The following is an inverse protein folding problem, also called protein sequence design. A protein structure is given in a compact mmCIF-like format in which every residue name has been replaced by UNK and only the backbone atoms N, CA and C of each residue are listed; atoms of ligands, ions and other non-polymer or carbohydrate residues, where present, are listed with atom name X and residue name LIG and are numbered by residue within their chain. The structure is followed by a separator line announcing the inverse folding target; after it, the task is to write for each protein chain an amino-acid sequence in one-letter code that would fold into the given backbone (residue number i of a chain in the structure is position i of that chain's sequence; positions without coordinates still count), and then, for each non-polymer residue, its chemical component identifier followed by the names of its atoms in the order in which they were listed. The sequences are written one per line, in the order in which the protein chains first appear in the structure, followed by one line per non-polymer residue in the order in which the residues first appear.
data_IF_261159828195
#
_entry.id   IF_261159828195
#
_cell.length_a   1.000
_cell.length_b   1.000
_cell.length_c   1.000
_cell.angle_alpha   90.00
_cell.angle_beta   90.00
_cell.angle_gamma   90.00
#
_symmetry.space_group_name_H-M   'P 1'
#
loop_
_entity.id
_entity.type
_entity.pdbx_description
1 polymer ?
#
# COMPACT_ATOMS: atom_id res chain seq x y z
N UNK A 1 -9.54 -2.22 22.09
CA UNK A 1 -8.07 -3.43 20.90
C UNK A 1 -7.78 -4.48 21.62
N UNK A 2 -7.66 -5.10 21.07
CA UNK A 2 -6.94 -6.54 21.65
C UNK A 2 -5.50 -5.97 21.77
N UNK A 3 -5.38 -7.17 22.94
CA UNK A 3 -3.90 -7.36 22.98
C UNK A 3 -3.20 -7.51 22.01
N UNK A 4 -1.65 -7.38 21.41
CA UNK A 4 -1.03 -6.99 20.19
C UNK A 4 -0.63 -8.45 20.02
N UNK A 5 -0.88 -9.56 21.49
CA UNK A 5 -0.82 -11.58 21.13
C UNK A 5 -1.82 -11.61 20.69
N UNK A 6 -2.88 -11.58 21.33
CA UNK A 6 -4.03 -11.86 20.35
C UNK A 6 -4.03 -11.81 18.75
N UNK A 7 -3.81 -10.94 18.64
CA UNK A 7 -4.16 -10.40 16.54
C UNK A 7 -3.17 -11.04 16.12
N UNK A 8 -1.86 -11.42 16.78
CA UNK A 8 -0.99 -12.25 15.65
C UNK A 8 -1.11 -13.56 16.30
N UNK A 9 -1.92 -13.97 17.08
CA UNK A 9 -2.38 -15.35 17.34
C UNK A 9 -3.47 -15.52 16.22
N UNK A 10 -4.49 -14.53 16.23
CA UNK A 10 -5.32 -14.67 15.19
C UNK A 10 -4.81 -14.58 13.53
N UNK A 11 -3.84 -13.80 13.23
CA UNK A 11 -3.36 -14.33 12.11
C UNK A 11 -3.07 -14.96 11.90
N UNK A 12 -2.02 -15.90 12.40
CA UNK A 12 -1.44 -17.16 12.64
C UNK A 12 -2.25 -18.56 12.06
N UNK A 13 -3.10 -18.63 13.05
CA UNK A 13 -4.25 -19.69 13.62
C UNK A 13 -5.67 -19.47 12.56
N UNK A 14 -6.11 -18.06 12.48
CA UNK A 14 -7.75 -18.19 12.08
C UNK A 14 -7.31 -17.85 10.99
N UNK A 15 -6.41 -17.42 10.07
CA UNK A 15 -6.56 -16.67 9.35
C UNK A 15 -5.30 -17.27 8.24
N UNK A 16 -4.63 -17.76 8.76
CA UNK A 16 -3.25 -19.12 8.18
C UNK A 16 -2.47 -18.02 7.66
N UNK A 17 -2.12 -17.04 8.05
CA UNK A 17 -1.46 -16.10 7.82
C UNK A 17 0.35 -15.84 8.61
N UNK A 18 0.83 -15.76 7.64
CA UNK A 18 1.99 -15.36 8.67
C UNK A 18 2.64 -13.49 8.38
N UNK A 19 2.71 -13.21 9.84
CA UNK A 19 3.48 -12.01 9.84
C UNK A 19 4.73 -11.78 9.97
N UNK A 20 5.03 -10.57 8.95
CA UNK A 20 6.33 -10.46 7.98
C UNK A 20 6.63 -9.14 9.05
N UNK A 21 7.54 -9.39 9.36
CA UNK A 21 7.99 -8.20 10.23
C UNK A 21 8.71 -6.64 9.85
N UNK A 22 8.28 -5.88 9.82
CA UNK A 22 9.48 -4.71 8.77
C UNK A 22 10.42 -3.87 9.80
N UNK A 23 11.61 -4.07 9.31
CA UNK A 23 12.51 -2.74 10.19
C UNK A 23 11.76 -1.27 9.97
N UNK A 24 12.11 -0.69 11.52
CA UNK A 24 11.63 0.21 11.42
C UNK A 24 11.69 1.37 10.64
N UNK A 25 11.10 2.17 10.26
CA UNK A 25 10.96 3.43 8.98
C UNK A 25 10.94 2.86 7.63
N UNK A 26 11.24 1.74 7.51
CA UNK A 26 11.56 0.88 6.23
C UNK A 26 10.09 0.69 5.38
N UNK A 27 8.67 1.16 5.51
CA UNK A 27 7.65 0.88 5.29
C UNK A 27 8.02 1.33 2.95
N UNK A 28 8.06 3.02 3.15
CA UNK A 28 8.72 3.51 2.05
C UNK A 28 9.65 2.30 0.98
N UNK A 29 10.21 1.79 1.44
CA UNK A 29 11.32 0.96 0.90
C UNK A 29 10.76 -0.41 0.76
N UNK A 30 10.21 -1.05 2.11
CA UNK A 30 9.66 -2.58 1.70
C UNK A 30 8.67 -3.00 1.27
N UNK A 31 7.56 -2.21 1.47
CA UNK A 31 6.22 -2.14 1.13
C UNK A 31 5.60 -1.89 -0.20
N UNK A 32 5.13 -2.90 -0.82
CA UNK A 32 4.92 -2.48 -2.19
C UNK A 32 4.04 -1.54 -2.61
N UNK A 33 3.19 -1.47 -2.03
CA UNK A 33 1.95 -0.67 -1.63
C UNK A 33 2.30 0.99 -1.53
N UNK A 34 3.68 1.16 -0.95
CA UNK A 34 4.42 2.84 -0.53
C UNK A 34 5.20 2.68 -2.01
N UNK A 35 5.86 1.70 -2.35
CA UNK A 35 7.24 1.36 -3.29
C UNK A 35 6.58 2.05 -4.57
N UNK A 36 5.23 1.20 -4.86
CA UNK A 36 5.11 1.31 -6.37
C UNK A 36 3.19 1.53 -6.82
N UNK A 37 2.95 1.41 -5.87
CA UNK A 37 1.59 1.30 -5.94
C UNK A 37 0.74 2.85 -5.76
N UNK A 38 0.91 3.11 -4.65
CA UNK A 38 -0.06 4.59 -4.17
C UNK A 38 0.62 5.97 -4.97
N UNK A 39 2.14 5.77 -4.67
CA UNK A 39 2.52 7.17 -4.95
C UNK A 39 2.27 7.63 -6.21
N UNK A 40 3.24 6.93 -7.47
CA UNK A 40 3.22 7.71 -8.67
C UNK A 40 1.70 8.05 -9.12
N UNK A 41 1.12 7.16 -9.15
CA UNK A 41 -0.49 7.47 -9.76
C UNK A 41 -1.59 8.24 -9.28
N UNK A 42 -1.64 8.49 -8.11
CA UNK A 42 -2.61 9.45 -7.34
C UNK A 42 -1.52 10.78 -7.45
N UNK A 43 -0.22 10.98 -7.37
CA UNK A 43 -0.25 12.22 -7.86
C UNK A 43 0.02 12.99 -8.91
N UNK A 44 -0.09 12.09 -10.31
CA UNK A 44 -0.29 11.98 -11.67
C UNK A 44 -2.07 12.36 -11.47
N UNK A 45 -2.74 11.88 -11.28
CA UNK A 45 -4.48 12.08 -11.30
C UNK A 45 -4.55 13.70 -10.44
N UNK A 46 -3.83 13.56 -9.19
CA UNK A 46 -4.01 14.93 -8.38
C UNK A 46 -3.47 16.47 -9.52
N UNK A 47 -2.35 16.11 -10.09
CA UNK A 47 -2.32 17.46 -11.19
C UNK A 47 -3.45 17.61 -11.95
N UNK A 48 -4.05 16.39 -12.71
CA UNK A 48 -5.11 16.26 -13.47
C UNK A 48 -6.79 17.38 -12.67
N UNK A 49 -6.63 17.23 -11.78
CA UNK A 49 -7.85 17.68 -10.83
C UNK A 49 -7.50 19.22 -10.93
N UNK A 50 -8.72 19.90 -10.78
CA UNK A 50 -9.22 21.25 -10.54
C UNK A 50 -8.89 21.49 -9.30
N UNK A 51 -8.17 22.32 -8.84
CA UNK A 51 -7.95 23.46 -7.61
C UNK A 51 -9.05 24.08 -7.46
N UNK A 52 -9.94 23.85 -7.20
CA UNK A 52 -11.37 24.68 -6.81
C UNK A 52 -11.10 25.39 -5.32
N UNK A 53 -10.88 26.52 -5.40
CA UNK A 53 -10.14 27.05 -4.12
C UNK A 53 -10.90 27.03 -2.84
N UNK A 54 -12.07 26.11 -2.86
CA UNK A 54 -13.58 26.17 -1.60
C UNK A 54 -13.77 24.88 -1.71
N UNK A 55 -12.96 23.85 -1.45
CA UNK A 55 -13.19 22.79 -0.76
C UNK A 55 -13.45 22.40 0.91
N UNK A 56 -14.65 21.95 1.37
CA UNK A 56 -14.73 21.51 2.64
C UNK A 56 -13.63 20.24 3.05
N UNK A 57 -13.59 19.76 3.91
CA UNK A 57 -13.19 18.54 4.81
C UNK A 57 -13.41 17.31 3.89
N UNK A 58 -15.10 17.70 4.08
CA UNK A 58 -16.25 16.11 3.48
C UNK A 58 -15.79 16.54 1.75
N UNK A 59 -15.45 17.60 0.92
CA UNK A 59 -15.17 17.63 -0.53
C UNK A 59 -13.93 16.76 -0.91
N UNK A 60 -12.62 16.80 0.54
CA UNK A 60 -11.59 17.00 0.41
C UNK A 60 -11.78 15.24 0.60
N UNK A 61 -11.98 14.73 1.72
CA UNK A 61 -12.17 13.24 1.53
C UNK A 61 -12.87 12.25 0.26
N UNK A 62 -14.03 13.16 -0.11
CA UNK A 62 -14.71 12.23 -1.56
C UNK A 62 -13.95 12.43 -2.18
N UNK A 63 -12.59 13.20 -2.72
CA UNK A 63 -12.09 13.95 -3.55
C UNK A 63 -11.03 12.54 -3.90
N UNK A 64 -10.17 12.14 -2.69
CA UNK A 64 -9.11 11.74 -1.81
C UNK A 64 -9.70 9.97 -2.32
N UNK A 65 -10.61 9.65 -1.74
CA UNK A 65 -11.26 8.39 -1.85
C UNK A 65 -11.59 8.12 -4.00
N UNK A 66 -12.36 8.89 -4.07
CA UNK A 66 -12.63 8.76 -5.66
C UNK A 66 -11.30 9.23 -6.58
N UNK A 67 -10.27 9.40 -6.09
CA UNK A 67 -8.89 9.56 -6.81
C UNK A 67 -8.20 7.91 -6.68
N UNK A 68 -8.52 7.60 -5.31
CA UNK A 68 -7.69 6.54 -4.93
C UNK A 68 -8.62 4.82 -5.99
N UNK A 69 -9.61 5.33 -5.80
CA UNK A 69 -10.61 4.06 -6.63
C UNK A 69 -10.35 4.12 -8.23
N UNK A 70 -9.97 5.19 -8.64
CA UNK A 70 -9.66 5.52 -10.15
C UNK A 70 -8.10 5.08 -10.43
N UNK A 71 -7.03 5.66 -9.61
CA UNK A 71 -5.71 5.30 -9.64
C UNK A 71 -6.00 3.64 -9.47
N UNK A 72 -6.93 3.06 -8.56
CA UNK A 72 -6.68 1.18 -8.38
C UNK A 72 -7.00 0.81 -9.93
N UNK A 73 -8.18 0.87 -10.02
CA UNK A 73 -8.76 0.28 -11.48
C UNK A 73 -8.50 0.66 -12.75
N UNK A 74 -6.86 1.41 -12.86
CA UNK A 74 -6.27 1.55 -13.80
C UNK A 74 -4.99 1.16 -13.67
N UNK A 75 -4.37 0.32 -12.69
CA UNK A 75 -3.54 -0.23 -12.54
C UNK A 75 -3.29 -1.77 -13.34
N UNK A 76 -2.11 -1.89 -14.18
CA UNK A 76 -1.78 -3.00 -15.04
C UNK A 76 -1.39 -4.05 -14.10
N UNK A 77 -1.84 -5.29 -13.91
CA UNK A 77 -1.48 -6.22 -13.19
C UNK A 77 0.66 -6.39 -12.86
N UNK A 78 1.15 -6.28 -13.99
CA UNK A 78 2.51 -5.84 -14.21
C UNK A 78 3.10 -4.80 -13.62
N UNK A 79 2.05 -3.57 -12.83
CA UNK A 79 2.74 -2.50 -12.07
C UNK A 79 2.70 -3.30 -10.62
N UNK A 80 1.72 -4.33 -10.82
CA UNK A 80 1.47 -4.34 -8.99
C UNK A 80 2.66 -5.47 -8.80
N UNK A 81 2.88 -6.37 -9.61
CA UNK A 81 3.91 -7.70 -9.68
C UNK A 81 5.82 -6.70 -9.55
N UNK A 82 5.95 -5.43 -10.30
CA UNK A 82 6.61 -4.66 -10.15
C UNK A 82 6.77 -4.44 -8.71
N UNK A 83 5.75 -3.96 -8.49
CA UNK A 83 5.78 -3.31 -6.50
C UNK A 83 6.54 -4.13 -6.19
N UNK A 84 6.44 -5.48 -5.94
CA UNK A 84 6.79 -6.37 -4.98
C UNK A 84 8.06 -6.60 -5.52
N UNK A 85 8.74 -6.89 -6.45
CA UNK A 85 10.09 -7.01 -7.00
C UNK A 85 10.53 -5.40 -6.36
N UNK A 86 10.59 -4.54 -6.31
CA UNK A 86 10.63 -3.42 -6.17
C UNK A 86 11.01 -3.18 -4.57
N UNK A 87 9.83 -3.50 -3.67
CA UNK A 87 9.85 -3.50 -2.33
C UNK A 87 10.99 -4.62 -1.98
N UNK A 88 12.29 -4.42 -1.49
CA UNK A 88 13.10 -5.63 -1.15
C UNK A 88 12.61 -6.82 -0.40
N UNK A 89 11.57 -7.28 -1.05
CA UNK A 89 11.04 -8.52 -0.04
C UNK A 89 12.14 -9.42 -0.76
N UNK A 90 13.54 -9.37 -0.35
CA UNK A 90 14.60 -10.63 -0.53
C UNK A 90 14.15 -11.73 0.68
N UNK A 91 13.47 -12.54 -0.15
CA UNK A 91 13.10 -13.60 0.83
C UNK A 91 14.75 -13.89 1.60
N UNK A 92 13.96 -13.59 3.16
CA UNK A 92 14.62 -13.84 4.25
C UNK A 92 15.55 -15.55 4.24
N UNK A 93 16.93 -15.57 3.87
CA UNK A 93 17.40 -16.68 3.98
C UNK A 93 16.35 -18.30 3.81
N UNK A 94 16.49 -18.41 1.97
CA UNK A 94 16.67 -19.59 1.63
C UNK A 94 17.27 -19.86 0.53
N UNK A 95 18.68 -20.41 0.43
CA UNK A 95 19.50 -20.68 -0.54
C UNK A 95 18.66 -21.01 -1.67
N UNK A 96 18.81 -20.15 -2.68
CA UNK A 96 18.05 -20.88 -4.28
C UNK A 96 19.83 -20.90 -4.85
N UNK A 97 20.10 -21.91 -4.73
CA UNK A 97 21.32 -22.77 -5.90
C UNK A 97 20.68 -23.10 -7.34
#
# INVERSE_FOLDING_TARGET
MPPRHDAEEIIATELGSVLEPLPPNSTSMLQPLDVGVLNARLRALWLLEENDKKKTAKDKRKAIITRIIRAWAGFPEETIKRSFEKACLKCGNLSCS
#
